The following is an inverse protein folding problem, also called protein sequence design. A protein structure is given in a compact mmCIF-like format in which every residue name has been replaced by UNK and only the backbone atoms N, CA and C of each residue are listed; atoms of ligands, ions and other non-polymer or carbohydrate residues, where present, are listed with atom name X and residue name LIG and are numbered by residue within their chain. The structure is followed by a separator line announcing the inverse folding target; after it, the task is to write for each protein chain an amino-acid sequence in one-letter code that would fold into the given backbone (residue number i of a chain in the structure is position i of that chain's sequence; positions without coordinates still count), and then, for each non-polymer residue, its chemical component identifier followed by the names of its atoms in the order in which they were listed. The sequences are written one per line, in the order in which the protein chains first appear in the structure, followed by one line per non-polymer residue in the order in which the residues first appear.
data_IF_359763809760
#
_entry.id   IF_359763809760
#
_cell.length_a   1.000
_cell.length_b   1.000
_cell.length_c   1.000
_cell.angle_alpha   90.00
_cell.angle_beta   90.00
_cell.angle_gamma   90.00
#
_symmetry.space_group_name_H-M   'P 1'
#
loop_
_entity.id
_entity.type
_entity.pdbx_description
1 polymer ?
#
# COMPACT_ATOMS: atom_id res chain seq x y z
N UNK A 1 -1.50 2.93 22.41
CA UNK A 1 -0.91 2.01 21.70
C UNK A 1 -0.30 1.48 22.40
N UNK A 2 -1.25 -0.08 22.44
CA UNK A 2 -1.13 -1.23 23.80
C UNK A 2 -0.63 -2.05 23.92
N UNK A 3 -0.15 -2.83 22.08
CA UNK A 3 0.51 -3.64 22.20
C UNK A 3 2.02 -3.81 21.28
N UNK A 4 2.60 -2.76 21.91
CA UNK A 4 3.99 -2.97 21.15
C UNK A 4 4.45 -4.11 20.83
N UNK A 5 4.50 -5.30 21.67
CA UNK A 5 5.16 -6.96 21.87
C UNK A 5 4.65 -7.39 20.18
N UNK A 6 3.29 -7.02 20.01
CA UNK A 6 2.97 -7.53 18.58
C UNK A 6 4.06 -6.89 17.13
N UNK A 7 4.23 -5.85 17.81
CA UNK A 7 5.57 -5.15 16.74
C UNK A 7 6.66 -5.99 16.72
N UNK A 8 6.86 -6.56 17.26
CA UNK A 8 8.00 -7.11 17.84
C UNK A 8 8.11 -8.44 16.98
N UNK A 9 7.08 -9.26 17.69
CA UNK A 9 6.64 -10.55 17.46
C UNK A 9 6.78 -10.51 15.70
N UNK A 10 5.53 -9.58 14.97
CA UNK A 10 5.65 -9.61 13.44
C UNK A 10 6.83 -9.19 12.98
N UNK A 11 7.68 -8.50 13.31
CA UNK A 11 8.93 -7.90 12.94
C UNK A 11 10.27 -9.20 13.14
N UNK A 12 10.20 -9.90 13.45
CA UNK A 12 10.64 -11.57 14.17
C UNK A 12 10.43 -12.39 12.81
N UNK A 13 9.00 -12.19 12.57
CA UNK A 13 8.82 -13.43 11.85
C UNK A 13 8.96 -12.48 9.91
N UNK A 14 8.92 -11.22 10.18
CA UNK A 14 9.09 -11.08 8.84
C UNK A 14 9.29 -9.61 8.31
N UNK A 15 10.65 -9.10 9.38
CA UNK A 15 11.75 -8.24 9.03
C UNK A 15 11.50 -7.35 9.16
N UNK A 16 10.51 -6.14 8.03
CA UNK A 16 9.25 -5.45 7.91
C UNK A 16 7.88 -5.23 8.56
N UNK A 17 7.48 -4.35 8.81
CA UNK A 17 6.01 -4.25 8.90
C UNK A 17 5.34 -3.34 8.54
N UNK A 18 4.46 -2.94 8.26
CA UNK A 18 3.63 -1.61 8.09
C UNK A 18 2.66 -1.33 9.15
N UNK A 19 2.39 -0.16 9.72
CA UNK A 19 1.24 0.24 10.36
C UNK A 19 0.20 0.87 9.95
N UNK A 20 -0.97 0.33 9.68
CA UNK A 20 -2.07 1.43 9.15
C UNK A 20 -3.62 1.75 10.23
N UNK A 21 -3.74 2.97 10.10
CA UNK A 21 -4.89 3.20 10.56
C UNK A 21 -6.00 2.53 10.52
N UNK A 22 -6.76 1.96 10.96
CA UNK A 22 -8.25 1.36 10.88
C UNK A 22 -9.11 2.53 10.17
N UNK A 23 -9.11 3.54 10.94
CA UNK A 23 -9.73 4.75 9.63
C UNK A 23 -8.76 5.79 9.40
N UNK A 24 -8.85 6.09 8.26
CA UNK A 24 -7.86 7.07 7.28
C UNK A 24 -8.34 6.49 5.95
N UNK A 25 -7.48 7.73 5.35
CA UNK A 25 -7.47 7.87 3.71
C UNK A 25 -6.33 8.38 3.44
N UNK A 26 -6.30 8.28 1.83
CA UNK A 26 -4.91 8.88 1.39
C UNK A 26 -3.79 8.61 2.23
N UNK A 27 -3.24 7.43 2.69
CA UNK A 27 -2.16 6.80 2.97
C UNK A 27 -1.29 7.20 3.91
N UNK A 28 -2.52 8.67 4.76
CA UNK A 28 -1.96 9.38 6.15
C UNK A 28 -1.89 8.41 7.18
N UNK A 29 -0.65 9.14 8.06
CA UNK A 29 -0.22 7.79 8.80
C UNK A 29 0.37 6.70 9.17
N UNK A 30 0.50 6.34 7.63
CA UNK A 30 1.12 4.94 7.61
C UNK A 30 2.53 4.83 8.11
N UNK A 31 2.73 3.49 8.72
CA UNK A 31 4.32 3.82 9.33
C UNK A 31 4.95 2.17 9.06
N UNK A 32 5.95 2.58 8.60
CA UNK A 32 7.00 1.40 7.94
C UNK A 32 7.86 1.23 9.05
N UNK A 33 7.89 -0.30 9.78
CA UNK A 33 9.24 -0.35 10.89
C UNK A 33 9.67 -1.94 10.18
N UNK A 34 10.70 -1.42 10.57
CA UNK A 34 11.70 -2.58 10.07
C UNK A 34 12.78 -2.95 11.08
N UNK A 35 12.77 -4.23 11.07
CA UNK A 35 13.83 -4.69 12.70
C UNK A 35 15.36 -5.25 11.76
N UNK A 36 16.05 -4.36 12.58
CA UNK A 36 17.32 -4.36 12.05
C UNK A 36 18.46 -5.82 12.62
N UNK A 37 19.50 -5.81 11.89
CA UNK A 37 20.31 -7.24 12.62
C UNK A 37 20.41 -6.84 14.07
N UNK A 38 21.26 -5.74 14.60
CA UNK A 38 21.48 -5.26 15.70
C UNK A 38 20.39 -5.27 16.78
N UNK A 39 19.36 -5.55 16.54
CA UNK A 39 17.90 -5.26 17.81
C UNK A 39 17.25 -4.03 17.60
N UNK A 40 18.33 -3.35 17.05
CA UNK A 40 17.00 -2.20 16.83
C UNK A 40 16.18 -2.35 15.99
N UNK A 41 15.50 -0.82 15.16
CA UNK A 41 14.54 -0.58 14.69
C UNK A 41 14.91 0.71 13.83
N UNK A 42 14.50 0.52 12.60
CA UNK A 42 14.36 1.78 11.41
C UNK A 42 12.81 1.83 11.35
N UNK A 43 12.12 3.11 11.43
CA UNK A 43 11.21 3.42 11.14
C UNK A 43 11.18 4.77 9.88
N UNK A 44 9.90 4.59 9.62
CA UNK A 44 9.34 5.12 8.47
C UNK A 44 7.84 6.15 8.47
N UNK A 45 7.94 6.94 8.19
CA UNK A 45 6.66 7.87 8.24
C UNK A 45 6.34 9.19 7.44
N UNK A 46 5.09 9.74 6.70
CA UNK A 46 4.91 10.59 6.15
C UNK A 46 3.79 11.71 7.26
N UNK A 47 4.61 12.42 7.16
CA UNK A 47 4.25 14.12 7.94
C UNK A 47 3.94 15.56 7.22
N UNK A 48 2.88 16.08 6.82
CA UNK A 48 2.84 17.28 5.83
C UNK A 48 3.51 16.61 4.55
N UNK A 49 3.56 15.66 3.98
CA UNK A 49 3.64 15.34 2.71
C UNK A 49 5.70 15.03 2.82
N UNK A 50 6.16 15.51 4.04
CA UNK A 50 7.64 15.05 4.39
C UNK A 50 7.53 13.52 4.94
N UNK A 51 8.97 12.94 4.46
CA UNK A 51 9.04 11.65 4.73
C UNK A 51 9.88 11.90 6.36
N UNK A 52 9.40 11.36 7.05
CA UNK A 52 10.14 11.29 8.43
C UNK A 52 10.73 9.96 8.54
N UNK A 53 12.20 9.70 8.75
CA UNK A 53 12.80 8.35 9.07
C UNK A 53 13.71 8.38 10.13
N UNK A 54 14.32 7.13 10.99
CA UNK A 54 15.33 7.24 11.69
C UNK A 54 15.78 5.97 12.00
N UNK A 55 16.24 5.45 13.34
CA UNK A 55 16.44 4.33 13.57
C UNK A 55 16.53 4.96 15.48
N UNK A 56 15.96 3.72 15.80
CA UNK A 56 15.96 3.35 17.44
C UNK A 56 16.69 2.28 17.46
N UNK A 57 17.41 2.10 18.50
CA UNK A 57 17.96 1.01 19.52
C UNK A 57 17.57 0.10 20.30
N UNK A 58 16.12 0.43 20.56
CA UNK A 58 15.32 -0.68 21.18
C UNK A 58 13.44 -0.31 21.07
N UNK A 59 12.99 -1.30 21.45
CA UNK A 59 11.27 -1.07 21.06
C UNK A 59 10.64 -0.04 22.25
N UNK A 60 11.24 0.13 23.40
CA UNK A 60 10.69 1.28 24.13
C UNK A 60 11.06 2.56 23.74
N UNK A 61 12.21 2.80 23.12
CA UNK A 61 12.09 4.22 22.14
C UNK A 61 11.67 4.33 21.17
N UNK A 62 11.20 3.01 20.64
CA UNK A 62 10.59 3.38 19.36
C UNK A 62 9.03 3.69 19.31
N UNK A 63 8.07 3.22 20.42
CA UNK A 63 7.15 3.23 21.05
C UNK A 63 6.97 4.60 21.52
N UNK A 64 8.05 4.95 22.56
CA UNK A 64 8.24 6.99 23.08
C UNK A 64 7.95 7.63 21.56
N UNK A 65 8.49 7.49 20.49
CA UNK A 65 8.74 8.13 19.50
C UNK A 65 7.60 8.05 18.27
N UNK A 66 6.83 7.07 18.31
CA UNK A 66 5.26 6.77 17.25
C UNK A 66 4.39 7.04 18.45
N UNK A 67 4.79 7.55 19.62
CA UNK A 67 3.33 8.17 20.11
C UNK A 67 2.47 8.97 19.83
N UNK A 68 3.05 10.23 19.01
CA UNK A 68 2.73 11.33 18.94
C UNK A 68 2.48 11.23 17.54
N UNK A 69 2.55 10.15 16.77
CA UNK A 69 2.03 10.20 16.05
C UNK A 69 0.91 9.03 15.57
N UNK A 70 0.64 8.05 16.35
CA UNK A 70 0.12 7.19 16.48
C UNK A 70 -1.45 8.02 17.05
N UNK A 71 -1.00 8.55 18.29
CA UNK A 71 -2.19 9.42 19.24
C UNK A 71 -3.53 8.38 19.91
N UNK A 72 -4.23 7.93 19.38
CA UNK A 72 -5.24 7.90 20.22
C UNK A 72 -6.21 6.74 19.11
N UNK A 73 -5.45 6.57 17.99
CA UNK A 73 -5.74 5.80 17.02
C UNK A 73 -5.87 4.33 16.83
N UNK A 74 -6.39 3.59 16.49
CA UNK A 74 -6.74 2.10 16.26
C UNK A 74 -5.63 1.79 15.28
N UNK A 75 -4.79 0.72 15.00
CA UNK A 75 -4.27 0.55 14.07
C UNK A 75 -4.26 -1.20 13.32
N UNK A 76 -4.01 -1.18 12.43
CA UNK A 76 -3.55 -3.10 12.11
C UNK A 76 -2.11 -3.04 11.97
N UNK A 77 -1.38 -4.11 12.16
CA UNK A 77 -0.33 -4.08 11.43
C UNK A 77 -0.03 -5.43 10.68
N UNK A 78 0.52 -5.10 9.56
CA UNK A 78 0.08 -6.08 8.17
C UNK A 78 1.73 -6.08 7.85
N UNK A 79 2.19 -7.50 7.65
CA UNK A 79 3.68 -7.70 6.84
C UNK A 79 3.79 -6.87 5.73
N UNK A 80 5.29 -6.47 5.74
CA UNK A 80 5.41 -6.12 3.88
C UNK A 80 5.04 -6.63 3.04
N UNK A 81 5.12 -6.65 2.07
CA UNK A 81 5.04 -6.89 1.14
C UNK A 81 5.57 -6.55 0.10
N UNK A 82 6.71 -7.03 -0.69
CA UNK A 82 7.22 -6.27 -1.99
C UNK A 82 7.13 -5.99 -3.35
N UNK A 83 6.64 -4.51 -3.32
CA UNK A 83 5.60 -4.19 -4.54
C UNK A 83 6.80 -3.87 -5.92
N UNK A 84 6.55 -3.95 -6.69
CA UNK A 84 6.85 -3.05 -7.90
C UNK A 84 7.62 -2.38 -7.99
N UNK A 85 9.28 -1.95 -8.37
CA UNK A 85 10.39 -0.66 -8.31
C UNK A 85 9.76 -0.17 -9.66
N UNK A 86 9.48 1.35 -9.89
CA UNK A 86 9.95 1.87 -11.24
C UNK A 86 11.07 2.75 -10.69
N UNK A 87 12.20 2.76 -11.20
CA UNK A 87 13.34 3.19 -10.80
C UNK A 87 13.53 3.77 -9.52
N UNK A 88 13.34 2.63 -8.38
CA UNK A 88 13.49 2.66 -7.21
C UNK A 88 12.57 2.97 -6.36
N UNK A 89 11.33 3.15 -6.99
CA UNK A 89 10.34 3.70 -6.68
C UNK A 89 8.74 2.64 -6.48
N UNK A 90 7.95 2.78 -4.96
CA UNK A 90 7.46 1.37 -5.25
C UNK A 90 6.26 2.34 -6.33
N UNK A 91 5.42 0.77 -6.76
CA UNK A 91 4.64 1.34 -7.26
C UNK A 91 3.25 0.59 -6.84
N UNK A 92 2.19 0.72 -7.53
CA UNK A 92 0.65 -0.02 -7.46
C UNK A 92 -0.02 0.32 -8.56
N UNK A 93 -0.87 -0.62 -8.66
CA UNK A 93 -2.33 -0.09 -9.40
C UNK A 93 -3.69 0.46 -8.67
N UNK A 94 -4.27 1.60 -9.39
CA UNK A 94 -5.80 1.98 -9.62
C UNK A 94 -6.59 1.63 -10.05
N UNK A 95 -7.55 0.89 -9.86
CA UNK A 95 -8.41 0.44 -11.19
C UNK A 95 -9.61 0.60 -10.72
N UNK A 96 -10.30 1.07 -11.47
CA UNK A 96 -11.66 2.14 -11.74
C UNK A 96 -12.57 0.86 -12.04
N UNK A 97 -13.39 0.36 -11.25
CA UNK A 97 -14.36 -0.68 -11.71
C UNK A 97 -16.09 0.14 -11.58
N UNK A 98 -16.88 0.31 -12.89
CA UNK A 98 -18.15 0.62 -12.90
C UNK A 98 -19.02 -0.45 -13.25
N UNK A 99 -20.35 -0.01 -12.48
CA UNK A 99 -21.54 -1.18 -13.19
C UNK A 99 -21.76 0.09 -14.47
N UNK A 100 -22.20 -1.10 -15.75
CA UNK A 100 -22.05 -0.59 -17.15
C UNK A 100 -24.34 -0.37 -16.59
N UNK A 101 -24.66 -0.14 -18.19
CA UNK A 101 -26.26 -0.29 -18.26
C UNK A 101 -27.22 -1.64 -17.83
N UNK A 102 -26.34 -2.55 -17.87
CA UNK A 102 -26.99 -3.67 -17.51
C UNK A 102 -27.00 -3.81 -15.90
N UNK A 103 -25.84 -3.21 -15.25
CA UNK A 103 -25.78 -3.76 -13.97
C UNK A 103 -24.34 -4.58 -14.05
N UNK A 104 -24.26 -5.12 -14.92
CA UNK A 104 -22.58 -5.74 -14.90
C UNK A 104 -21.34 -4.99 -14.89
N UNK A 105 -20.52 -5.38 -13.67
CA UNK A 105 -18.95 -4.63 -13.42
C UNK A 105 -18.42 -4.77 -14.48
N UNK A 106 -17.48 -3.27 -14.54
CA UNK A 106 -16.93 -3.25 -15.72
C UNK A 106 -15.49 -2.79 -15.50
N UNK A 107 -14.37 -2.47 -16.06
CA UNK A 107 -12.83 -1.68 -15.61
C UNK A 107 -13.28 -1.00 -17.11
N UNK A 108 -13.58 0.71 -16.25
CA UNK A 108 -13.21 1.66 -16.78
C UNK A 108 -12.01 2.35 -17.06
N UNK A 109 -10.61 1.89 -16.13
CA UNK A 109 -9.68 2.90 -16.16
C UNK A 109 -8.55 1.73 -15.30
N UNK A 110 -7.61 1.77 -15.78
CA UNK A 110 -6.59 1.01 -15.04
C UNK A 110 -5.53 2.56 -14.65
N UNK A 111 -4.80 2.61 -14.02
CA UNK A 111 -3.78 3.61 -14.00
C UNK A 111 -2.31 3.12 -12.67
N UNK A 112 -1.40 2.87 -13.41
CA UNK A 112 -0.21 3.02 -12.66
C UNK A 112 0.09 4.32 -11.56
N UNK A 113 0.33 4.17 -10.37
CA UNK A 113 1.07 4.89 -9.48
C UNK A 113 2.30 4.16 -8.61
N UNK A 114 3.09 5.72 -9.30
CA UNK A 114 4.52 5.51 -9.22
C UNK A 114 4.82 6.59 -7.82
N UNK A 115 4.96 5.95 -6.64
CA UNK A 115 4.98 6.78 -5.13
C UNK A 115 6.24 8.15 -5.74
N UNK A 116 6.12 9.02 -4.88
CA UNK A 116 7.50 9.65 -4.64
C UNK A 116 8.81 8.98 -3.89
N UNK A 117 9.95 9.64 -4.50
CA UNK A 117 11.29 9.19 -4.23
C UNK A 117 11.34 9.03 -2.60
N UNK A 118 11.66 8.12 -2.18
CA UNK A 118 11.89 7.84 -0.55
C UNK A 118 10.55 7.28 -0.26
N UNK A 119 9.81 7.61 -0.66
CA UNK A 119 7.99 7.61 -0.01
C UNK A 119 8.07 5.81 0.57
N UNK A 120 6.97 5.84 1.34
CA UNK A 120 6.17 4.62 1.78
C UNK A 120 5.26 4.34 1.19
N UNK A 121 4.17 4.89 0.33
CA UNK A 121 3.00 5.11 -0.57
C UNK A 121 3.30 5.50 -1.64
N UNK A 122 2.44 5.00 -2.39
CA UNK A 122 2.02 5.48 -3.87
C UNK A 122 0.81 6.45 -4.10
N UNK A 123 0.03 7.06 -3.26
CA UNK A 123 -0.55 8.14 -3.23
C UNK A 123 0.02 9.31 -3.77
N UNK A 124 -0.96 9.69 -4.96
CA UNK A 124 -0.69 10.87 -5.90
C UNK A 124 -0.99 11.96 -5.04
N UNK A 125 -1.55 12.33 -3.92
CA UNK A 125 -2.06 13.23 -3.08
C UNK A 125 -0.99 13.07 -2.41
N UNK A 126 0.27 12.42 -2.07
CA UNK A 126 1.78 12.51 -1.28
C UNK A 126 2.68 12.81 -2.09
N UNK A 127 2.64 12.96 -3.27
CA UNK A 127 3.48 13.68 -4.43
C UNK A 127 3.77 12.67 -5.09
N UNK A 128 2.98 11.17 -5.44
CA UNK A 128 3.31 10.10 -6.43
C UNK A 128 3.05 10.93 -8.02
N UNK A 129 3.42 10.17 -8.89
CA UNK A 129 2.98 10.34 -10.25
C UNK A 129 1.70 9.20 -11.08
N UNK A 130 0.92 9.37 -11.71
CA UNK A 130 -0.12 8.48 -12.53
C UNK A 130 1.25 8.02 -14.10
N UNK A 131 1.09 6.72 -14.29
CA UNK A 131 1.41 6.81 -15.51
C UNK A 131 0.51 5.56 -16.06
N UNK A 132 0.62 4.93 -17.32
CA UNK A 132 0.00 4.10 -18.19
C UNK A 132 -0.01 2.48 -17.62
N UNK A 133 -0.70 1.70 -17.76
CA UNK A 133 -0.21 0.81 -17.28
C UNK A 133 0.24 0.08 -18.22
N UNK A 134 0.33 -0.21 -19.43
CA UNK A 134 1.23 -0.55 -20.51
C UNK A 134 2.45 0.18 -20.54
N UNK A 135 2.40 1.29 -20.41
CA UNK A 135 4.05 2.28 -20.22
C UNK A 135 5.07 1.34 -18.81
N UNK A 136 3.61 1.43 -17.73
CA UNK A 136 4.47 0.59 -16.64
C UNK A 136 5.03 -0.87 -16.84
N UNK A 137 4.24 -1.97 -17.42
CA UNK A 137 4.90 -3.37 -17.91
C UNK A 137 5.66 -3.41 -18.74
N UNK A 138 5.44 -2.22 -19.76
CA UNK A 138 6.70 -2.74 -20.72
C UNK A 138 8.55 -2.81 -20.20
N UNK A 139 8.20 -0.96 -19.36
CA UNK A 139 9.37 -1.04 -18.48
C UNK A 139 10.45 -1.87 -17.85
N UNK A 140 9.34 -2.51 -17.29
CA UNK A 140 9.41 -3.99 -16.32
C UNK A 140 9.17 -5.30 -16.66
N UNK A 141 8.72 -5.35 -17.60
CA UNK A 141 9.00 -6.70 -18.53
C UNK A 141 9.10 -7.14 -19.52
N UNK A 142 10.30 -7.56 -19.87
CA UNK A 142 10.58 -7.64 -21.79
C UNK A 142 9.50 -8.82 -22.35
N UNK A 143 9.11 -9.64 -21.68
CA UNK A 143 7.85 -10.38 -21.96
C UNK A 143 6.97 -10.16 -22.22
N UNK A 144 6.23 -9.63 -23.63
CA UNK A 144 4.98 -9.38 -23.89
C UNK A 144 3.92 -10.39 -23.31
N UNK A 145 4.22 -11.75 -23.27
CA UNK A 145 3.14 -12.69 -22.81
C UNK A 145 2.81 -12.53 -21.30
N UNK A 146 3.92 -12.30 -20.39
CA UNK A 146 3.73 -11.70 -19.27
C UNK A 146 3.23 -10.47 -18.79
N UNK A 147 3.81 -9.62 -19.51
CA UNK A 147 2.98 -8.18 -19.84
C UNK A 147 1.12 -8.51 -19.62
N UNK A 148 0.71 -9.56 -20.43
CA UNK A 148 -0.95 -9.72 -20.92
C UNK A 148 -1.20 -10.68 -20.68
N UNK A 149 -0.74 -11.30 -19.10
CA UNK A 149 -0.58 -12.23 -17.85
C UNK A 149 -1.06 -11.81 -16.77
N UNK A 150 -0.01 -10.75 -16.83
CA UNK A 150 -0.41 -9.57 -15.65
C UNK A 150 -1.47 -8.41 -15.51
N UNK A 151 -2.11 -8.60 -16.68
CA UNK A 151 -2.93 -7.57 -16.84
C UNK A 151 -4.47 -8.51 -16.27
N UNK A 152 -4.20 -9.33 -17.38
CA UNK A 152 -5.39 -9.97 -17.30
C UNK A 152 -5.90 -10.11 -15.79
N UNK A 153 -4.77 -10.91 -15.02
CA UNK A 153 -5.04 -11.20 -13.33
C UNK A 153 -4.83 -10.19 -12.53
N UNK A 154 -4.71 -8.91 -12.98
CA UNK A 154 -5.26 -7.25 -12.17
C UNK A 154 -6.68 -7.33 -12.33
N UNK A 155 -7.25 -7.50 -13.84
CA UNK A 155 -8.57 -7.21 -13.73
C UNK A 155 -9.79 -7.88 -13.41
N UNK A 156 -9.02 -9.38 -13.68
CA UNK A 156 -9.73 -10.76 -13.21
C UNK A 156 -9.86 -10.02 -11.23
N UNK A 157 -8.98 -10.04 -10.55
CA UNK A 157 -9.09 -9.79 -9.47
C UNK A 157 -9.87 -8.24 -8.84
N UNK A 158 -9.80 -7.11 -9.80
CA UNK A 158 -10.71 -5.79 -9.60
C UNK A 158 -11.65 -6.32 -9.91
N UNK A 159 -12.54 -7.25 -10.77
CA UNK A 159 -13.71 -7.51 -10.82
C UNK A 159 -14.32 -8.11 -9.68
N UNK A 160 -13.78 -9.93 -8.82
CA UNK A 160 -14.02 -10.23 -7.84
C UNK A 160 -14.02 -9.51 -6.76
N UNK A 161 -13.18 -8.60 -6.52
CA UNK A 161 -13.53 -7.25 -5.69
C UNK A 161 -14.20 -6.67 -5.24
N UNK A 162 -15.03 -6.15 -6.34
CA UNK A 162 -16.42 -5.14 -6.26
C UNK A 162 -17.20 -6.41 -6.20
N UNK A 163 -17.17 -7.48 -6.94
CA UNK A 163 -18.57 -8.70 -6.65
C UNK A 163 -18.67 -9.05 -5.30
N UNK A 164 -17.54 -9.27 -4.54
CA UNK A 164 -17.37 -9.89 -3.11
C UNK A 164 -17.86 -8.49 -2.00
N UNK A 165 -17.12 -7.68 -2.67
CA UNK A 165 -17.69 -6.05 -1.93
C UNK A 165 -19.40 -6.04 -1.74
N UNK A 166 -19.32 -5.86 -2.96
CA UNK A 166 -21.31 -5.84 -3.37
C UNK A 166 -21.80 -6.61 -2.54
N UNK A 167 -21.83 -8.26 -2.34
CA UNK A 167 -22.48 -9.10 -2.10
C UNK A 167 -22.17 -9.01 -0.63
N UNK A 168 -21.05 -8.47 0.22
CA UNK A 168 -21.17 -8.51 1.62
C UNK A 168 -21.97 -7.08 2.46
N UNK A 169 -21.44 -6.16 1.16
CA UNK A 169 -22.37 -4.47 1.81
C UNK A 169 -23.33 -3.69 1.25
N UNK A 170 -23.93 -5.00 0.15
CA UNK A 170 -24.72 -3.82 -0.66
C UNK A 170 -24.59 -3.28 -1.86
N UNK A 171 -25.35 -2.62 -2.82
CA UNK A 171 -25.39 -2.01 -3.91
C UNK A 171 -24.09 -0.96 -3.75
N UNK A 172 -23.42 -0.78 -4.55
CA UNK A 172 -22.25 0.07 -5.40
C UNK A 172 -22.83 -0.01 -6.80
N UNK A 173 -22.23 1.28 -7.38
CA UNK A 173 -21.98 1.88 -8.93
C UNK A 173 -20.99 1.74 -9.28
N UNK A 174 -19.83 1.72 -8.35
CA UNK A 174 -18.31 2.69 -8.90
C UNK A 174 -17.23 1.92 -7.65
N UNK A 175 -16.65 1.66 -7.84
CA UNK A 175 -15.20 0.76 -7.07
C UNK A 175 -13.49 1.38 -7.18
N UNK A 176 -12.76 1.63 -6.18
CA UNK A 176 -11.53 1.58 -6.68
C UNK A 176 -11.12 0.87 -6.10
N UNK A 177 -10.20 0.17 -7.02
CA UNK A 177 -9.53 -1.22 -6.70
C UNK A 177 -7.94 -0.77 -6.43
N UNK A 178 -7.40 -0.90 -5.12
CA UNK A 178 -5.55 -0.98 -5.31
C UNK A 178 -4.97 -2.05 -5.49
N UNK A 179 -4.26 -2.30 -6.16
CA UNK A 179 -3.53 -3.62 -6.37
C UNK A 179 -1.61 -3.09 -6.44
N UNK A 180 -0.99 -4.34 -5.46
CA UNK A 180 0.02 -4.34 -5.38
C UNK A 180 1.06 -5.25 -6.46
N UNK A 181 1.39 -5.13 -7.11
CA UNK A 181 2.28 -6.11 -8.55
C UNK A 181 3.95 -6.20 -8.00
#
# INVERSE_FOLDING_TARGET
FNNISLIETMTRSYQAVYLKPVNGSQGRNIIRIERLKNRGYNYKFEVNKQTVNGNTHSLEQLQLLLKPVIGNRTYIIQKEIKLLKEKGRIVDLRILVQKDHTGEWIITGIAGRVGKEGSITTNISAGGNGCRLDILLSSNFADSQQQQNIKTLVEYIALEAAKTLEAAIGLSGEMGVDIGI
#
